data_IF_946068287231
#
_entry.id   IF_946068287231
#
_cell.length_a   1.000
_cell.length_b   1.000
_cell.length_c   1.000
_cell.angle_alpha   90.00
_cell.angle_beta   90.00
_cell.angle_gamma   90.00
#
_symmetry.space_group_name_H-M   'P 1'
#
loop_
_entity.id
_entity.type
_entity.pdbx_description
1 polymer ?
#
# COMPACT_ATOMS: atom_id res chain seq x y z
N UNK A 1 -11.05 6.64 18.08
CA UNK A 1 -9.20 6.84 16.79
C UNK A 1 -9.87 8.32 16.13
N UNK A 2 -8.44 8.90 16.04
CA UNK A 2 -8.71 9.72 14.66
C UNK A 2 -7.60 9.80 13.75
N UNK A 3 -8.13 10.42 12.41
CA UNK A 3 -6.91 10.59 11.36
C UNK A 3 -5.76 10.95 11.71
N UNK A 4 -5.45 11.56 12.89
CA UNK A 4 -3.67 12.26 13.19
C UNK A 4 -3.38 10.75 14.06
N UNK A 5 -3.85 9.77 14.44
CA UNK A 5 -3.49 8.38 14.44
C UNK A 5 -2.64 7.55 13.57
N UNK A 6 -2.75 7.71 12.62
CA UNK A 6 -2.27 7.07 11.20
C UNK A 6 -1.06 8.29 10.67
N UNK A 7 0.12 7.07 10.47
CA UNK A 7 1.26 7.34 10.07
C UNK A 7 1.25 6.67 8.54
N UNK A 8 1.59 7.12 7.96
CA UNK A 8 1.76 7.01 6.44
C UNK A 8 3.00 6.48 5.84
N UNK A 9 3.12 5.44 5.59
CA UNK A 9 4.05 4.41 4.46
C UNK A 9 3.98 4.48 3.09
N UNK A 10 4.95 5.50 2.62
CA UNK A 10 4.94 5.43 0.90
C UNK A 10 6.43 5.02 0.63
N UNK A 11 6.28 3.35 -0.21
CA UNK A 11 6.81 2.87 -0.37
C UNK A 11 7.46 3.71 -1.99
N UNK A 12 8.80 3.35 -2.38
CA UNK A 12 9.22 3.78 -3.63
C UNK A 12 10.87 2.69 -4.43
N UNK A 13 10.74 2.47 -5.08
CA UNK A 13 11.83 2.10 -5.44
C UNK A 13 11.80 2.59 -6.86
N UNK A 14 13.28 2.28 -8.06
CA UNK A 14 13.68 2.48 -8.92
C UNK A 14 12.73 2.74 -10.13
N UNK A 15 12.72 3.73 -11.12
CA UNK A 15 11.00 3.67 -12.21
C UNK A 15 11.51 4.16 -13.46
N UNK A 16 11.38 3.94 -14.43
CA UNK A 16 12.09 4.27 -16.08
C UNK A 16 12.30 5.62 -15.65
N UNK A 17 11.22 6.19 -15.40
CA UNK A 17 10.92 7.70 -15.68
C UNK A 17 11.91 8.57 -15.12
N UNK A 18 12.49 7.78 -13.82
CA UNK A 18 13.56 8.71 -12.73
C UNK A 18 15.00 9.05 -14.12
N UNK A 19 15.10 10.67 -13.43
CA UNK A 19 15.23 11.12 -12.25
C UNK A 19 14.04 12.52 -11.99
N UNK A 20 13.13 11.89 -12.79
CA UNK A 20 11.94 12.51 -12.39
C UNK A 20 10.95 12.28 -11.65
N UNK A 21 10.30 13.46 -10.89
CA UNK A 21 9.60 13.28 -9.37
C UNK A 21 7.75 13.22 -9.51
N UNK A 22 7.53 13.47 -10.49
CA UNK A 22 6.10 13.81 -11.19
C UNK A 22 4.91 12.82 -10.59
N UNK A 23 5.22 11.26 -10.50
CA UNK A 23 4.54 9.96 -10.19
C UNK A 23 4.39 10.26 -8.45
N UNK A 24 5.97 10.52 -7.64
CA UNK A 24 5.87 11.03 -6.28
C UNK A 24 5.05 11.99 -6.08
N UNK A 25 5.03 13.21 -6.75
CA UNK A 25 4.37 14.35 -6.34
C UNK A 25 2.85 13.96 -6.52
N UNK A 26 2.22 13.21 -7.13
CA UNK A 26 0.57 12.85 -7.82
C UNK A 26 0.84 12.14 -6.55
N UNK A 27 1.40 10.88 -6.16
CA UNK A 27 0.66 10.37 -5.35
C UNK A 27 1.16 10.55 -3.51
N UNK A 28 1.90 11.80 -3.42
CA UNK A 28 2.00 12.80 -2.16
C UNK A 28 0.74 13.46 -2.19
N UNK A 29 0.27 14.32 -3.12
CA UNK A 29 -0.47 15.07 -3.43
C UNK A 29 -1.89 13.95 -3.18
N UNK A 30 -2.06 13.15 -3.84
CA UNK A 30 -3.46 12.07 -3.67
C UNK A 30 -3.32 12.05 -2.27
N UNK A 31 -2.36 11.46 -1.12
CA UNK A 31 -2.22 11.26 0.13
C UNK A 31 -2.89 12.51 1.00
N UNK A 32 -2.39 13.74 -0.13
CA UNK A 32 -2.32 14.84 0.76
C UNK A 32 -3.90 15.71 0.62
N UNK A 33 -4.50 15.02 0.16
CA UNK A 33 -6.10 15.06 -0.38
C UNK A 33 -6.97 14.69 0.68
N UNK A 34 -6.62 13.45 1.18
CA UNK A 34 -7.27 12.62 2.25
C UNK A 34 -6.36 12.98 4.07
N UNK A 35 -5.19 13.04 3.82
CA UNK A 35 -4.40 13.21 4.73
C UNK A 35 -3.36 14.78 5.07
N UNK A 36 -4.10 15.91 5.23
CA UNK A 36 -3.57 17.19 4.59
C UNK A 36 -2.01 16.97 6.05
N UNK A 37 -2.13 16.70 7.01
CA UNK A 37 -1.48 16.87 8.26
C UNK A 37 -0.34 15.58 8.49
N UNK A 38 -0.89 14.68 8.26
CA UNK A 38 0.08 13.18 8.98
C UNK A 38 1.11 13.19 8.32
N UNK A 39 2.06 13.05 9.30
CA UNK A 39 3.41 12.15 8.80
C UNK A 39 3.32 11.28 7.73
N UNK A 40 4.35 11.04 6.82
CA UNK A 40 4.52 10.30 5.49
C UNK A 40 6.17 10.19 5.79
N UNK A 41 6.29 8.90 5.87
CA UNK A 41 7.85 8.20 6.22
C UNK A 41 7.70 7.71 4.21
N UNK A 42 8.72 8.04 3.80
CA UNK A 42 9.35 7.81 2.70
C UNK A 42 10.38 6.83 2.80
N UNK A 43 9.99 5.97 2.19
CA UNK A 43 10.98 4.55 2.02
C UNK A 43 11.58 4.39 0.60
N UNK A 44 12.72 4.61 0.57
CA UNK A 44 13.18 4.55 -1.00
C UNK A 44 14.61 3.56 -0.82
N UNK A 45 14.10 2.65 -1.74
CA UNK A 45 14.98 1.14 -1.43
C UNK A 45 15.99 1.62 -2.38
N UNK A 46 17.19 1.18 -2.27
CA UNK A 46 18.08 0.97 -3.13
C UNK A 46 18.12 0.21 -4.29
N UNK A 47 19.23 -0.11 -5.18
CA UNK A 47 19.42 -0.68 -6.53
C UNK A 47 19.75 -1.80 -6.52
N UNK A 48 19.16 -2.79 -7.30
CA UNK A 48 19.49 -3.91 -7.55
C UNK A 48 20.49 -3.75 -8.16
N UNK A 49 20.97 -5.30 -8.26
CA UNK A 49 22.89 -5.59 -9.35
C UNK A 49 22.16 -4.96 -10.82
N UNK A 50 21.36 -5.70 -11.29
CA UNK A 50 20.75 -5.32 -12.68
C UNK A 50 20.82 -3.98 -13.23
N UNK A 51 20.60 -2.41 -11.85
CA UNK A 51 19.73 -1.80 -12.07
C UNK A 51 21.05 -0.49 -12.37
N UNK A 52 22.28 -1.13 -11.38
CA UNK A 52 23.47 0.06 -11.02
C UNK A 52 23.47 0.63 -12.49
N UNK A 53 23.55 0.46 -13.47
CA UNK A 53 23.70 1.14 -14.96
C UNK A 53 22.85 2.78 -14.68
N UNK A 54 21.75 2.53 -14.23
CA UNK A 54 21.00 3.52 -13.74
C UNK A 54 21.40 4.60 -12.21
N UNK A 55 22.87 4.31 -11.67
CA UNK A 55 23.02 4.46 -10.60
C UNK A 55 22.68 5.94 -10.52
N UNK A 56 23.26 7.43 -11.74
CA UNK A 56 23.58 8.51 -11.77
C UNK A 56 21.89 9.04 -11.54
N UNK A 57 21.03 8.35 -12.45
CA UNK A 57 19.67 8.82 -12.16
C UNK A 57 19.02 9.13 -11.14
N UNK A 58 18.94 7.88 -10.34
CA UNK A 58 18.76 7.40 -9.15
C UNK A 58 19.17 8.34 -8.27
N UNK A 59 20.41 8.43 -8.43
CA UNK A 59 20.88 9.56 -7.33
C UNK A 59 20.54 10.60 -7.83
N UNK A 60 20.65 11.28 -8.58
CA UNK A 60 19.15 12.41 -8.61
C UNK A 60 18.07 12.27 -8.71
N UNK A 61 17.43 11.41 -8.32
CA UNK A 61 16.39 11.68 -7.99
C UNK A 61 16.13 11.55 -6.33
N UNK A 62 17.01 10.90 -5.91
CA UNK A 62 16.89 10.99 -4.45
C UNK A 62 17.49 12.04 -3.54
N UNK A 63 18.31 13.09 -4.77
CA UNK A 63 18.42 14.11 -4.32
C UNK A 63 17.57 15.21 -4.72
N UNK A 64 16.94 15.46 -5.40
CA UNK A 64 15.43 16.03 -5.81
C UNK A 64 14.70 15.76 -4.64
N UNK A 65 14.41 14.23 -4.29
CA UNK A 65 13.35 14.07 -3.10
C UNK A 65 13.61 14.64 -2.01
N UNK A 66 15.08 14.81 -1.85
CA UNK A 66 15.69 15.14 -0.17
C UNK A 66 15.27 16.52 -0.40
N UNK A 67 15.76 17.76 -1.47
CA UNK A 67 15.02 19.18 -1.75
C UNK A 67 13.72 19.24 -1.33
N UNK A 68 12.79 18.06 -2.38
CA UNK A 68 11.42 18.27 -1.89
C UNK A 68 10.99 18.18 -0.70
N UNK A 69 11.26 17.43 0.48
CA UNK A 69 11.34 17.01 1.86
C UNK A 69 11.58 18.16 2.44
N UNK A 70 12.54 18.97 2.41
CA UNK A 70 12.79 19.86 3.07
C UNK A 70 12.34 21.23 2.31
N UNK A 71 11.82 21.45 1.28
CA UNK A 71 11.26 22.76 1.06
C UNK A 71 9.56 22.97 0.28
N UNK A 72 9.22 21.70 -0.07
CA UNK A 72 7.93 21.53 -0.81
C UNK A 72 6.82 20.87 0.07
N UNK A 73 7.73 19.70 0.33
CA UNK A 73 6.77 18.48 0.84
C UNK A 73 6.41 19.26 2.87
N UNK A 74 5.44 18.87 2.77
CA UNK A 74 4.90 18.99 4.50
C UNK A 74 4.60 17.69 5.40
N UNK A 75 5.70 17.56 6.25
CA UNK A 75 5.70 16.65 7.27
C UNK A 75 5.80 14.88 6.22
N UNK A 76 7.09 14.97 5.67
CA UNK A 76 7.69 13.95 5.00
C UNK A 76 8.87 13.81 5.63
N UNK A 77 9.01 12.34 6.16
CA UNK A 77 10.52 11.87 6.70
C UNK A 77 11.01 10.85 5.54
N UNK A 78 11.96 11.63 4.81
CA UNK A 78 12.92 10.29 3.48
C UNK A 78 13.57 9.34 4.91
N UNK A 79 13.27 7.90 4.42
CA UNK A 79 14.43 6.99 4.50
C UNK A 79 14.57 6.05 3.95
N UNK A 80 16.43 6.76 3.50
CA UNK A 80 16.78 6.28 2.32
C UNK A 80 17.82 4.43 2.88
N UNK A 81 17.49 3.55 1.60
CA UNK A 81 18.31 2.40 1.95
C UNK A 81 19.32 2.45 0.74
N UNK A 82 20.40 2.14 1.05
CA UNK A 82 21.52 1.76 0.73
C UNK A 82 21.64 0.82 -0.55
N UNK A 83 21.48 -0.08 0.31
CA UNK A 83 21.47 -1.20 -0.93
C UNK A 83 19.71 -2.15 -1.09
N UNK A 84 19.82 -2.45 -2.02
CA UNK A 84 18.04 -3.34 -2.26
C UNK A 84 17.95 -4.12 -1.52
N UNK A 85 16.56 -3.65 -0.69
CA UNK A 85 16.23 -4.05 1.07
C UNK A 85 14.58 -4.25 0.25
N UNK A 86 14.13 -4.69 -0.66
CA UNK A 86 12.81 -4.72 -0.83
C UNK A 86 11.71 -4.44 0.35
N UNK A 87 10.82 -4.35 0.00
CA UNK A 87 9.18 -4.05 0.56
C UNK A 87 9.70 -4.78 2.26
N UNK A 88 9.77 -6.38 2.23
CA UNK A 88 10.10 -6.79 3.87
C UNK A 88 10.97 -6.22 5.08
N UNK A 89 12.24 -6.19 4.18
CA UNK A 89 13.18 -5.26 4.76
C UNK A 89 13.39 -4.12 5.37
N UNK A 90 12.43 -3.44 4.18
CA UNK A 90 12.10 -1.79 4.36
C UNK A 90 11.08 -1.61 5.84
N UNK A 91 10.43 -2.54 5.41
CA UNK A 91 8.46 -2.16 6.18
C UNK A 91 9.50 -2.68 7.77
N UNK A 92 9.92 -3.88 7.68
CA UNK A 92 10.73 -4.05 9.08
C UNK A 92 11.25 -2.95 9.85
N UNK A 93 12.84 -2.31 9.04
CA UNK A 93 12.97 -1.31 10.02
C UNK A 93 12.07 0.08 10.14
N UNK A 94 11.56 0.26 9.21
CA UNK A 94 10.23 1.34 9.24
C UNK A 94 8.98 1.34 10.27
N UNK A 95 8.41 0.09 10.24
CA UNK A 95 7.74 0.18 11.57
C UNK A 95 8.30 0.21 13.29
N UNK A 96 9.39 0.37 13.38
CA UNK A 96 9.77 0.63 14.79
C UNK A 96 9.78 2.00 14.65
N UNK A 97 10.03 2.77 14.01
CA UNK A 97 10.07 4.04 13.78
C UNK A 97 8.60 4.69 13.63
N UNK A 98 7.11 4.18 13.66
CA UNK A 98 5.85 4.66 13.76
C UNK A 98 5.54 4.99 15.21
N UNK A 99 5.20 6.15 15.73
CA UNK A 99 4.61 6.36 17.47
C UNK A 99 2.64 6.24 17.17
N UNK A 100 2.53 5.97 15.89
CA UNK A 100 1.35 5.96 15.80
C UNK A 100 0.26 4.41 15.76
N UNK A 101 -0.63 4.33 16.16
CA UNK A 101 -1.28 2.71 16.29
C UNK A 101 -1.84 2.12 14.72
N UNK A 102 -1.95 3.18 13.71
CA UNK A 102 -1.91 2.83 12.92
C UNK A 102 -1.38 3.28 11.44
N UNK A 103 -1.10 2.48 10.35
CA UNK A 103 -0.78 2.84 9.59
C UNK A 103 -1.50 3.06 7.51
N UNK A 104 -1.31 3.90 7.04
CA UNK A 104 -1.69 3.37 5.67
C UNK A 104 -0.54 3.71 5.17
N UNK A 105 -0.52 2.54 4.17
CA UNK A 105 0.54 1.91 3.61
C UNK A 105 -0.19 2.47 1.67
N UNK A 106 1.15 3.22 1.21
CA UNK A 106 0.77 3.32 -0.29
C UNK A 106 1.98 2.75 -1.08
N UNK A 107 1.58 2.43 -2.28
CA UNK A 107 2.96 2.54 -3.22
C UNK A 107 3.25 3.90 -3.95
N UNK A 108 4.49 4.25 -3.96
CA UNK A 108 5.05 5.48 -5.15
C UNK A 108 3.54 5.59 -6.23
N UNK A 109 3.45 4.17 -6.99
CA UNK A 109 2.75 4.08 -8.25
C UNK A 109 1.31 3.77 -8.11
N UNK A 110 0.62 3.37 -6.61
CA UNK A 110 -0.82 3.80 -6.47
C UNK A 110 -1.22 4.74 -5.13
N UNK A 111 -1.45 6.01 -6.00
CA UNK A 111 -2.30 6.77 -5.29
C UNK A 111 -3.58 6.38 -4.78
N UNK A 112 -3.83 7.21 -3.50
CA UNK A 112 -5.50 6.90 -3.61
C UNK A 112 -6.34 8.28 -4.74
N UNK A 113 -7.69 7.81 -5.31
CA UNK A 113 -8.16 8.61 -6.02
C UNK A 113 -8.43 10.38 -5.45
N UNK A 114 -8.14 11.31 -5.09
CA UNK A 114 -7.80 12.33 -4.33
C UNK A 114 -9.39 12.83 -4.49
N UNK A 115 -10.52 12.91 -5.61
CA UNK A 115 -11.58 13.50 -5.65
C UNK A 115 -12.75 12.72 -5.20
N UNK A 116 -12.39 11.15 -4.55
CA UNK A 116 -13.53 10.03 -4.30
C UNK A 116 -13.59 10.39 -2.87
N UNK A 117 -14.48 10.38 -1.79
CA UNK A 117 -14.76 10.83 -0.89
C UNK A 117 -14.70 9.00 -0.33
N UNK A 118 -13.85 9.16 1.11
CA UNK A 118 -13.77 7.68 1.74
C UNK A 118 -14.33 7.91 3.01
N UNK A 119 -14.83 7.19 3.41
CA UNK A 119 -15.67 7.37 5.03
C UNK A 119 -14.40 7.08 6.08
N UNK A 120 -13.07 7.64 6.55
CA UNK A 120 -12.37 7.46 6.97
C UNK A 120 -12.68 7.63 8.69
N UNK A 121 -13.83 7.87 9.40
CA UNK A 121 -14.25 7.77 10.40
C UNK A 121 -15.01 6.55 10.26
N UNK A 122 -15.50 5.79 9.64
CA UNK A 122 -16.20 4.54 9.30
C UNK A 122 -15.63 3.29 9.71
N UNK A 123 -13.80 3.51 8.59
CA UNK A 123 -12.98 2.70 8.80
C UNK A 123 -11.87 3.00 10.13
N UNK A 124 -12.04 3.84 10.66
CA UNK A 124 -11.10 3.98 12.22
C UNK A 124 -12.04 3.48 12.71
N UNK A 125 -13.30 3.50 12.74
CA UNK A 125 -14.27 3.15 14.16
C UNK A 125 -14.05 1.49 14.03
N UNK A 126 -14.06 0.82 12.40
CA UNK A 126 -14.01 -0.53 12.52
C UNK A 126 -12.60 -1.40 13.12
N UNK A 127 -11.86 -0.57 12.56
CA UNK A 127 -10.67 -0.69 13.47
C UNK A 127 -10.79 -0.68 14.99
N UNK A 128 -11.06 0.43 15.44
CA UNK A 128 -11.40 0.60 16.71
C UNK A 128 -11.85 -0.34 17.32
N UNK A 129 -12.87 -0.88 16.71
CA UNK A 129 -13.68 -1.69 17.02
C UNK A 129 -13.66 -3.01 17.08
N UNK A 130 -12.27 -3.30 17.09
CA UNK A 130 -11.58 -4.71 16.48
C UNK A 130 -12.17 -5.80 15.94
N UNK A 131 -13.12 -5.29 14.78
CA UNK A 131 -13.15 -5.67 13.87
C UNK A 131 -13.00 -5.92 12.32
N UNK A 132 -11.85 -4.86 12.50
CA UNK A 132 -10.42 -5.04 11.25
C UNK A 132 -8.99 -4.67 11.92
N UNK A 133 -8.42 -5.35 11.37
CA UNK A 133 -7.33 -5.34 11.44
C UNK A 133 -6.31 -4.59 10.06
N UNK A 134 -7.44 -4.89 8.99
CA UNK A 134 -6.75 -4.17 7.42
C UNK A 134 -7.83 -4.18 6.99
N UNK A 135 -8.10 -2.53 6.00
CA UNK A 135 -8.90 -2.21 5.32
C UNK A 135 -8.39 -1.73 4.02
N UNK A 136 -8.29 -2.18 2.97
CA UNK A 136 -8.00 -2.08 1.77
C UNK A 136 -8.72 -0.98 0.85
N UNK A 137 -7.81 -0.28 0.15
CA UNK A 137 -8.56 0.99 -0.83
C UNK A 137 -8.67 0.30 -2.45
N UNK A 138 -9.68 -0.07 -3.31
CA UNK A 138 -10.04 -1.07 -3.97
C UNK A 138 -9.96 -0.19 -5.46
N UNK A 139 -8.93 -0.34 -6.38
CA UNK A 139 -8.76 0.21 -7.80
C UNK A 139 -9.35 -0.26 -8.30
N UNK A 140 -10.27 -1.17 -8.88
CA UNK A 140 -10.98 -1.66 -9.34
C UNK A 140 -12.98 -1.17 -9.13
N UNK A 141 -13.45 -1.35 -10.21
CA UNK A 141 -14.64 -0.64 -10.15
C UNK A 141 -15.73 -2.03 -9.59
N UNK A 142 -15.33 -3.22 -9.94
CA UNK A 142 -15.84 -4.55 -9.25
C UNK A 142 -14.76 -5.88 -8.98
N UNK A 143 -15.11 -6.59 -8.84
CA UNK A 143 -14.16 -7.81 -7.93
C UNK A 143 -14.20 -8.50 -9.28
N UNK A 144 -12.87 -8.94 -9.73
CA UNK A 144 -12.68 -9.86 -10.62
C UNK A 144 -13.58 -11.18 -10.57
N UNK A 145 -13.79 -11.93 -11.39
CA UNK A 145 -14.50 -13.17 -11.50
C UNK A 145 -13.67 -14.73 -10.47
N UNK A 146 -12.11 -14.40 -10.83
CA UNK A 146 -11.54 -15.39 -10.29
C UNK A 146 -10.91 -14.94 -9.30
N UNK A 147 -11.58 -13.55 -8.28
CA UNK A 147 -11.62 -13.43 -7.06
C UNK A 147 -12.54 -13.71 -6.28
N UNK A 148 -13.73 -13.93 -7.22
CA UNK A 148 -14.68 -14.20 -6.04
C UNK A 148 -14.93 -15.00 -5.31
N UNK A 149 -14.26 -16.12 -5.24
CA UNK A 149 -14.34 -17.42 -4.04
C UNK A 149 -13.19 -17.23 -3.15
N UNK A 150 -12.56 -16.09 -3.09
CA UNK A 150 -12.01 -14.98 -2.15
C UNK A 150 -12.57 -13.94 -1.16
N UNK A 151 -14.46 -13.61 -1.78
CA UNK A 151 -14.90 -12.71 -0.95
C UNK A 151 -16.32 -13.25 -0.15
N UNK A 152 -16.46 -12.75 0.95
CA UNK A 152 -17.56 -13.50 2.10
C UNK A 152 -18.75 -12.67 1.93
N UNK A 153 -18.91 -12.08 3.41
CA UNK A 153 -19.88 -11.11 3.76
C UNK A 153 -19.78 -9.45 3.19
N UNK A 154 -20.81 -8.75 2.51
CA UNK A 154 -20.74 -7.36 2.39
C UNK A 154 -21.50 -6.88 3.56
N UNK A 155 -20.64 -6.37 5.03
CA UNK A 155 -21.50 -5.51 5.82
C UNK A 155 -21.14 -4.11 5.80
N UNK A 156 -22.07 -3.51 5.88
CA UNK A 156 -21.85 -1.94 6.04
C UNK A 156 -20.85 -1.29 5.38
N UNK A 157 -21.06 -1.76 3.82
CA UNK A 157 -20.34 -1.25 2.72
C UNK A 157 -18.39 -1.65 3.23
N UNK A 158 -18.24 -2.70 3.65
CA UNK A 158 -17.10 -3.22 3.63
C UNK A 158 -17.13 -4.65 3.65
N UNK A 159 -16.29 -5.79 2.10
CA UNK A 159 -16.41 -6.71 1.82
C UNK A 159 -15.54 -7.49 2.95
N UNK A 160 -16.03 -8.54 3.70
CA UNK A 160 -14.83 -9.92 3.98
C UNK A 160 -13.88 -10.12 2.77
N UNK A 161 -12.72 -10.45 3.15
CA UNK A 161 -11.69 -11.19 2.23
C UNK A 161 -10.49 -12.15 3.07
N UNK A 162 -10.27 -13.14 2.54
CA UNK A 162 -9.23 -13.68 2.43
C UNK A 162 -7.82 -13.66 1.56
N UNK A 163 -7.75 -12.67 0.28
CA UNK A 163 -7.01 -11.63 -0.43
C UNK A 163 -6.37 -10.50 0.74
N UNK A 164 -4.44 -11.14 0.41
CA UNK A 164 -3.92 -9.90 1.03
C UNK A 164 -3.75 -9.22 -0.77
N UNK A 165 -3.60 -8.00 -0.18
CA UNK A 165 -2.74 -6.85 -1.36
C UNK A 165 -2.22 -5.71 -0.98
N UNK A 166 -1.14 -5.05 -1.59
CA UNK A 166 -0.21 -4.49 -1.27
C UNK A 166 -0.67 -2.87 -1.77
N UNK A 167 -2.11 -2.99 -2.27
CA UNK A 167 -2.75 -1.86 -2.57
C UNK A 167 -2.83 -1.29 -1.65
N UNK A 168 -3.26 0.53 -1.61
CA UNK A 168 -3.69 1.46 -0.54
C UNK A 168 -4.53 0.79 0.46
N UNK A 169 -4.26 0.26 1.99
CA UNK A 169 -4.54 -0.23 2.72
C UNK A 169 -4.35 0.13 4.27
N UNK A 170 -5.37 1.00 4.79
CA UNK A 170 -5.71 1.51 6.18
C UNK A 170 -5.27 -0.20 7.43
N UNK A 171 -3.87 -0.41 8.22
CA UNK A 171 -4.11 -1.03 8.92
C UNK A 171 -3.24 -0.78 10.06
N UNK A 172 -3.31 -2.01 11.56
CA UNK A 172 -2.83 -1.93 12.41
C UNK A 172 -1.78 -1.99 12.35
N UNK A 173 -0.88 -0.79 13.39
CA UNK A 173 0.77 -0.90 13.20
C UNK A 173 0.79 -2.56 13.66
N UNK A 174 0.60 -2.87 15.13
CA UNK A 174 0.72 -4.28 15.53
C UNK A 174 0.41 -5.21 14.90
N UNK A 175 -1.07 -5.44 13.72
CA UNK A 175 -0.84 -6.51 13.23
C UNK A 175 0.41 -6.57 12.19
N UNK A 176 0.72 -5.76 11.35
CA UNK A 176 1.89 -6.08 10.43
C UNK A 176 3.29 -6.22 11.36
N UNK A 177 3.38 -5.80 12.66
CA UNK A 177 4.26 -6.09 13.65
C UNK A 177 4.76 -7.68 14.03
N UNK A 178 3.26 -7.80 14.35
CA UNK A 178 2.91 -9.57 15.16
C UNK A 178 2.83 -10.26 14.23
N UNK A 179 1.38 -10.10 13.08
CA UNK A 179 1.08 -11.18 12.12
C UNK A 179 1.95 -11.16 10.72
N UNK A 180 1.90 -10.33 10.43
CA UNK A 180 2.60 -9.84 8.57
C UNK A 180 3.87 -10.08 8.44
N UNK A 181 4.79 -9.29 9.38
CA UNK A 181 5.93 -9.55 9.20
C UNK A 181 6.98 -10.56 9.85
N UNK A 182 6.48 -11.27 10.58
CA UNK A 182 7.62 -11.87 11.55
C UNK A 182 7.22 -13.59 10.27
N UNK A 183 6.66 -13.89 9.58
CA UNK A 183 6.40 -15.24 9.05
C UNK A 183 7.68 -14.88 7.55
N UNK A 184 7.73 -13.65 6.99
CA UNK A 184 8.07 -13.12 5.80
C UNK A 184 9.83 -13.28 5.67
N UNK A 185 10.34 -14.00 4.30
CA UNK A 185 11.64 -13.51 4.79
C UNK A 185 12.57 -12.10 4.75
N UNK A 186 14.01 -11.97 4.42
CA UNK A 186 13.89 -10.67 4.15
C UNK A 186 14.21 -10.44 2.62
N UNK A 187 14.25 -8.83 2.56
CA UNK A 187 14.28 -9.11 0.53
C UNK A 187 13.09 -9.61 -0.08
N UNK A 188 11.83 -9.64 -0.05
CA UNK A 188 10.92 -9.94 -0.65
C UNK A 188 9.65 -9.27 -0.54
N UNK A 189 9.13 -9.74 -1.45
CA UNK A 189 7.28 -8.91 -1.66
C UNK A 189 6.65 -9.44 -0.65
N UNK A 190 5.76 -8.34 -0.18
CA UNK A 190 4.87 -8.57 1.39
C UNK A 190 3.98 -9.33 0.59
N UNK A 191 3.14 -8.70 -0.86
CA UNK A 191 2.34 -9.37 -1.07
C UNK A 191 2.14 -10.92 -1.38
N UNK A 192 3.34 -11.21 -2.36
CA UNK A 192 3.73 -12.84 -2.84
C UNK A 192 4.04 -13.88 -1.88
N UNK A 193 4.16 -13.39 -0.63
CA UNK A 193 4.09 -14.66 0.66
C UNK A 193 2.97 -14.42 1.28
N UNK A 194 2.59 -13.06 1.61
CA UNK A 194 1.31 -13.10 2.74
C UNK A 194 0.34 -13.56 2.00
N UNK A 195 0.26 -13.72 0.96
CA UNK A 195 -1.19 -13.66 0.03
C UNK A 195 -1.37 -15.25 0.51
N UNK A 196 -0.31 -15.63 -0.35
CA UNK A 196 -0.47 -17.60 0.36
C UNK A 196 -0.75 -18.27 1.85
N UNK A 197 -0.16 -17.48 2.76
CA UNK A 197 -0.26 -17.79 4.08
C UNK A 197 -1.49 -17.48 4.73
N UNK A 198 -2.23 -16.09 4.25
CA UNK A 198 -3.45 -15.54 4.81
C UNK A 198 -4.34 -16.54 4.24
N UNK A 199 -4.87 -16.57 2.84
CA UNK A 199 -5.54 -17.72 2.18
C UNK A 199 -5.40 -18.83 2.77
N UNK A 200 -4.51 -19.84 2.91
CA UNK A 200 -4.41 -21.15 3.69
C UNK A 200 -4.97 -20.85 4.97
N UNK A 201 -4.83 -20.27 5.67
CA UNK A 201 -5.63 -19.88 6.96
C UNK A 201 -7.04 -19.86 7.03
N UNK A 202 -7.32 -18.91 6.20
CA UNK A 202 -8.52 -18.71 6.12
C UNK A 202 -9.78 -19.42 5.48
N UNK A 203 -9.06 -20.30 3.94
CA UNK A 203 -9.85 -21.27 3.59
C UNK A 203 -8.74 -22.57 3.54
N UNK A 204 -8.53 -23.32 4.77
CA UNK A 204 -8.44 -24.37 4.70
C UNK A 204 -9.01 -25.57 4.24
N UNK A 205 -8.09 -26.03 3.14
CA UNK A 205 -9.08 -26.93 2.19
C UNK A 205 -9.97 -26.66 1.40
N UNK A 206 -9.93 -25.17 1.03
CA UNK A 206 -11.32 -24.56 0.08
C UNK A 206 -12.18 -24.43 1.23
N UNK A 207 -12.47 -24.08 2.12
CA UNK A 207 -13.29 -23.99 3.54
C UNK A 207 -12.95 -22.61 4.00
N UNK A 208 -14.19 -21.78 4.48
CA UNK A 208 -14.30 -20.48 4.82
C UNK A 208 -14.42 -21.46 6.73
N UNK A 209 -12.68 -20.90 6.93
CA UNK A 209 -12.33 -20.81 8.67
C UNK A 209 -12.97 -19.52 9.42
N UNK A 210 -14.09 -19.74 10.67
CA UNK A 210 -14.15 -18.62 11.21
C UNK A 210 -12.88 -17.75 12.00
N UNK A 211 -12.11 -18.79 12.71
CA UNK A 211 -11.29 -18.98 13.54
C UNK A 211 -9.97 -18.31 12.46
N UNK A 212 -9.94 -18.35 11.27
CA UNK A 212 -8.38 -17.73 10.84
C UNK A 212 -9.26 -16.52 9.96
N UNK A 213 -10.54 -16.72 9.76
CA UNK A 213 -10.59 -15.27 9.51
C UNK A 213 -10.74 -14.19 10.38
N UNK A 214 -10.80 -14.43 11.81
CA UNK A 214 -11.10 -14.04 12.96
C UNK A 214 -9.63 -13.66 13.32
N UNK A 215 -8.19 -14.23 13.13
CA UNK A 215 -7.25 -13.27 13.02
C UNK A 215 -6.73 -12.78 12.51
N UNK A 216 -6.91 -12.57 11.11
CA UNK A 216 -6.65 -11.68 10.13
C UNK A 216 -7.36 -10.64 9.88
N UNK A 217 -9.24 -10.96 10.02
CA UNK A 217 -10.12 -9.72 9.83
C UNK A 217 -9.61 -8.50 8.81
N UNK A 218 -9.17 -9.41 7.71
CA UNK A 218 -9.45 -8.42 6.05
C UNK A 218 -10.56 -8.14 5.15
N UNK A 219 -10.67 -6.68 4.90
CA UNK A 219 -11.77 -5.86 4.87
C UNK A 219 -11.11 -5.14 3.09
N UNK A 220 -12.47 -5.06 2.32
CA UNK A 220 -12.15 -4.21 1.10
C UNK A 220 -13.06 -2.74 1.55
N UNK A 221 -12.65 -1.48 1.57
CA UNK A 221 -13.72 -0.59 1.41
C UNK A 221 -14.50 -0.61 0.38
N UNK A 222 -15.64 -1.17 0.38
CA UNK A 222 -16.80 -1.09 -0.94
C UNK A 222 -18.08 -0.85 -0.57
N UNK A 223 -17.96 0.32 -0.28
CA UNK A 223 -19.62 1.05 -0.40
C UNK A 223 -20.24 0.97 -1.92
N UNK A 224 -21.56 1.30 -1.53
CA UNK A 224 -22.26 0.98 -3.24
C UNK A 224 -21.98 2.33 -4.15
N UNK A 225 -22.08 1.22 -5.36
CA UNK A 225 -21.21 2.27 -5.97
C UNK A 225 -19.60 1.90 -6.86
N UNK A 226 -19.63 1.70 -8.11
CA UNK A 226 -18.42 1.35 -8.89
C UNK A 226 -17.56 2.70 -8.26
N UNK A 227 -16.54 2.52 -8.12
CA UNK A 227 -15.77 3.92 -7.91
C UNK A 227 -14.46 3.31 -6.88
N UNK A 228 -13.70 3.95 -8.40
CA UNK A 228 -11.95 3.07 -7.54
C UNK A 228 -11.48 4.40 -6.48
N UNK A 229 -11.01 3.67 -5.06
CA UNK A 229 -11.14 4.36 -3.93
C UNK A 229 -9.00 4.47 -4.49
N UNK A 230 -8.40 3.94 -5.40
CA UNK A 230 -6.74 3.89 -5.62
C UNK A 230 -7.01 3.58 -7.17
N UNK A 231 -5.82 4.13 -7.59
CA UNK A 231 -5.65 3.91 -9.44
C UNK A 231 -4.10 3.62 -9.01
N UNK A 232 -3.37 3.15 -10.23
CA UNK A 232 -2.21 2.94 -10.92
C UNK A 232 -1.75 3.62 -11.70
N UNK A 233 -0.24 4.31 -11.46
CA UNK A 233 0.60 4.97 -12.65
C UNK A 233 1.95 4.39 -13.25
N UNK A 234 1.59 4.16 -14.72
CA UNK A 234 2.67 3.68 -14.97
C UNK A 234 4.36 4.91 -15.06
N UNK A 235 5.34 4.45 -14.63
CA UNK A 235 6.56 5.32 -14.47
C UNK A 235 7.12 4.94 -15.42
N UNK A 236 6.39 5.30 -16.73
CA UNK A 236 6.93 5.59 -17.85
C UNK A 236 6.74 7.40 -18.84
N UNK A 237 7.77 7.62 -19.37
CA UNK A 237 7.20 8.91 -20.23
C UNK A 237 6.46 8.89 -20.64
N UNK A 238 5.00 9.48 -20.76
CA UNK A 238 3.73 9.71 -21.75
C UNK A 238 2.54 8.99 -21.17
N UNK A 239 2.84 7.55 -20.56
CA UNK A 239 2.06 6.82 -20.44
C UNK A 239 1.05 7.21 -19.32
N UNK A 240 1.21 8.11 -18.53
CA UNK A 240 0.32 8.58 -17.13
C UNK A 240 -0.90 8.70 -17.47
N UNK A 241 -1.39 7.57 -17.79
CA UNK A 241 -2.66 6.86 -18.03
C UNK A 241 -3.58 5.82 -16.75
N UNK A 242 -4.78 6.07 -16.23
CA UNK A 242 -4.85 5.34 -15.42
C UNK A 242 -5.54 3.99 -16.23
N UNK A 243 -4.07 2.85 -16.05
CA UNK A 243 -4.02 1.50 -16.48
C UNK A 243 -4.75 0.81 -15.87
N UNK A 244 -6.14 0.26 -16.44
CA UNK A 244 -6.78 -1.29 -16.15
C UNK A 244 -5.69 -2.20 -15.78
N UNK A 245 -5.72 -3.40 -14.77
CA UNK A 245 -5.23 -4.18 -14.83
C UNK A 245 -4.43 -5.42 -16.20
N UNK A 246 -5.59 -5.23 -16.70
CA UNK A 246 -5.14 -6.13 -18.36
C UNK A 246 -4.13 -5.06 -19.00
N UNK A 247 -3.60 -4.06 -18.78
CA UNK A 247 -2.23 -3.34 -19.61
C UNK A 247 -1.35 -3.97 -18.79
N UNK A 248 -1.17 -4.16 -17.63
CA UNK A 248 -0.57 -4.05 -16.33
C UNK A 248 0.22 -5.93 -16.60
N UNK A 249 -0.63 -6.50 -16.86
CA UNK A 249 -0.46 -8.11 -17.00
C UNK A 249 0.06 -8.19 -18.86
N UNK A 250 -0.21 -7.08 -19.58
CA UNK A 250 0.83 -7.57 -21.14
C UNK A 250 2.64 -7.57 -21.18
N UNK A 251 3.00 -8.01 -19.42
CA UNK A 251 4.42 -8.47 -19.84
C UNK A 251 4.43 -9.53 -19.84
N UNK A 252 4.27 -10.36 -21.03
CA UNK A 252 4.10 -11.68 -21.51
C UNK A 252 5.24 -11.32 -22.62
N UNK A 253 6.17 -10.99 -23.07
CA UNK A 253 7.56 -11.28 -24.01
C UNK A 253 9.11 -10.54 -22.93
#
# INVERSE_FOLDING_TARGET
MHKNDVTIILATSIIPDHPDTEMIDETINSIRAHFPNNEIIMQIDGLRKEQLHRKDDYDEYKNRILWKCLHEYKNVLPIIFDQHSHQTTMMRKTINEIQTSLLLYVEGDTPLTPDVEIDWQKCLDLIEYEKANTIRFHFETSIPKEHKHLMFELEDGFLQTAQWSQRPHLSRVSYYRHTILPPLDSCAFIEDRTHGIIQDEILPYDKFSVDGWEKHKLWIYHPEGSIKRSYHLDGRKGTRKYTSDDEIMGYTG
#
